data_IF_015454926157
#
_entry.id   IF_015454926157
#
_cell.length_a   1.000
_cell.length_b   1.000
_cell.length_c   1.000
_cell.angle_alpha   90.00
_cell.angle_beta   90.00
_cell.angle_gamma   90.00
#
_symmetry.space_group_name_H-M   'P 1'
#
loop_
_entity.id
_entity.type
_entity.pdbx_description
1 polymer ?
#
# COMPACT_ATOMS: atom_id res chain seq x y z
N UNK A 1 4.94 6.19 21.71
CA UNK A 1 3.87 5.64 20.85
C UNK A 1 2.98 4.81 22.19
N UNK A 2 2.18 5.06 22.11
CA UNK A 2 1.04 3.86 23.79
C UNK A 2 0.14 2.40 22.22
N UNK A 3 0.80 1.18 22.56
CA UNK A 3 -0.03 0.02 22.06
C UNK A 3 -1.20 0.08 23.18
N UNK A 4 -2.33 -0.39 21.61
CA UNK A 4 -3.28 -0.67 22.13
C UNK A 4 -3.84 -2.11 22.28
N UNK A 5 -4.09 -2.79 23.43
CA UNK A 5 -4.29 -4.06 23.40
C UNK A 5 -5.90 -4.58 22.43
N UNK A 6 -6.31 -5.75 22.18
CA UNK A 6 -7.42 -6.08 22.17
C UNK A 6 -6.94 -7.87 22.78
N UNK A 7 -8.29 -7.87 23.06
CA UNK A 7 -7.83 -9.30 24.41
C UNK A 7 -8.06 -10.87 23.34
N UNK A 8 -8.91 -10.50 22.47
CA UNK A 8 -8.82 -11.78 21.54
C UNK A 8 -7.86 -11.80 20.22
N UNK A 9 -7.35 -10.67 19.93
CA UNK A 9 -5.81 -10.76 18.90
C UNK A 9 -4.94 -9.78 19.44
N UNK A 10 -3.99 -11.01 20.18
CA UNK A 10 -2.97 -10.85 21.60
C UNK A 10 -1.76 -9.44 20.97
N UNK A 11 -2.10 -9.29 19.76
CA UNK A 11 -1.15 -7.70 19.25
C UNK A 11 -2.41 -6.87 18.68
N UNK A 12 -2.34 -5.35 18.83
CA UNK A 12 -3.21 -4.58 17.91
C UNK A 12 -1.91 -3.36 17.75
N UNK A 13 -1.15 -3.08 16.45
CA UNK A 13 -0.77 -2.08 15.98
C UNK A 13 -1.82 -0.21 16.07
N UNK A 14 -0.85 0.50 16.36
CA UNK A 14 -1.83 1.81 15.74
C UNK A 14 -0.40 2.14 15.07
N UNK A 15 -0.81 2.57 13.80
CA UNK A 15 0.04 3.61 12.83
C UNK A 15 -0.84 4.52 11.90
N UNK A 16 -0.34 6.14 12.26
CA UNK A 16 -0.94 6.63 11.63
C UNK A 16 -0.87 7.06 10.26
N UNK A 17 -1.28 7.43 9.45
CA UNK A 17 -0.93 8.13 8.06
C UNK A 17 -1.86 8.69 7.17
N UNK A 18 -1.42 10.14 7.02
CA UNK A 18 -2.55 11.44 6.25
C UNK A 18 -3.57 11.98 7.35
N UNK A 19 -2.94 11.87 8.79
CA UNK A 19 -4.19 12.44 9.71
C UNK A 19 -5.30 11.36 10.24
N UNK A 20 -5.25 9.91 9.38
CA UNK A 20 -6.37 8.97 9.64
C UNK A 20 -5.54 7.66 10.87
N UNK A 21 -6.30 6.78 11.63
CA UNK A 21 -5.63 5.92 12.33
C UNK A 21 -6.26 4.72 12.07
N UNK A 22 -5.13 3.97 11.55
CA UNK A 22 -5.62 2.54 11.08
C UNK A 22 -5.11 1.70 12.04
N UNK A 23 -5.95 0.57 12.17
CA UNK A 23 -5.92 -0.57 13.60
C UNK A 23 -5.63 -1.93 12.18
N UNK A 24 -4.69 -2.59 12.62
CA UNK A 24 -3.99 -3.47 12.05
C UNK A 24 -4.11 -5.16 13.13
N UNK A 25 -5.26 -5.89 12.86
CA UNK A 25 -5.89 -7.19 13.33
C UNK A 25 -4.54 -8.56 12.60
N UNK A 26 -4.14 -9.28 13.31
CA UNK A 26 -3.55 -10.45 12.85
C UNK A 26 -3.73 -11.14 11.79
N UNK A 27 -4.88 -11.48 11.76
CA UNK A 27 -5.63 -12.02 10.66
C UNK A 27 -5.52 -10.93 9.58
N UNK A 28 -5.04 -10.07 9.14
CA UNK A 28 -4.68 -9.68 7.69
C UNK A 28 -4.84 -8.07 7.33
N UNK A 29 -6.22 -8.25 7.86
CA UNK A 29 -7.25 -6.99 8.05
C UNK A 29 -6.61 -5.96 8.56
N UNK A 30 -7.16 -4.36 7.53
CA UNK A 30 -6.71 -3.14 7.83
C UNK A 30 -7.83 -2.54 7.73
N UNK A 31 -8.59 -1.73 9.22
CA UNK A 31 -9.89 -1.03 9.11
C UNK A 31 -9.10 0.56 9.46
N UNK A 32 -9.34 1.12 8.53
CA UNK A 32 -10.10 2.69 8.50
C UNK A 32 -11.07 3.28 9.88
N UNK A 33 -11.47 2.49 9.84
CA UNK A 33 -12.31 3.28 11.06
C UNK A 33 -12.95 2.10 12.63
N UNK A 34 -12.71 2.40 13.66
CA UNK A 34 -13.16 1.72 14.67
C UNK A 34 -14.91 1.22 15.02
N UNK A 35 -15.49 1.44 13.54
CA UNK A 35 -16.83 1.13 13.66
C UNK A 35 -17.33 -0.27 12.88
N UNK A 36 -16.04 -0.40 12.13
CA UNK A 36 -16.22 -1.55 11.13
C UNK A 36 -15.28 -2.56 11.83
N UNK A 37 -14.93 -3.04 13.28
CA UNK A 37 -14.58 -4.04 13.23
C UNK A 37 -15.69 -4.39 14.39
N UNK A 38 -16.28 -6.11 13.94
CA UNK A 38 -16.97 -6.98 14.04
C UNK A 38 -17.35 -6.74 15.51
N UNK A 39 -18.45 -6.52 15.87
CA UNK A 39 -19.53 -7.43 17.58
C UNK A 39 -18.66 -7.55 18.52
N UNK A 40 -17.90 -8.59 18.43
CA UNK A 40 -16.74 -9.02 19.19
C UNK A 40 -15.70 -8.16 19.72
N UNK A 41 -15.66 -7.45 19.03
CA UNK A 41 -14.22 -6.61 19.69
C UNK A 41 -14.71 -5.22 20.43
N UNK A 42 -14.78 -5.48 21.73
CA UNK A 42 -15.57 -4.56 23.25
C UNK A 42 -14.26 -3.36 23.31
N UNK A 43 -14.42 -2.89 22.55
CA UNK A 43 -13.42 -1.22 22.75
C UNK A 43 -14.54 -0.31 23.88
N UNK A 44 -13.94 0.60 25.10
CA UNK A 44 -14.89 1.54 25.54
C UNK A 44 -14.57 2.79 25.11
N UNK A 45 -15.33 2.80 24.18
CA UNK A 45 -15.46 4.19 23.20
C UNK A 45 -16.09 5.88 24.18
N UNK A 46 -15.60 5.68 25.27
CA UNK A 46 -16.07 6.87 25.92
C UNK A 46 -15.35 7.84 26.58
N UNK A 47 -14.19 7.74 27.18
CA UNK A 47 -13.29 8.66 27.20
C UNK A 47 -12.33 9.03 26.86
N UNK A 48 -11.83 8.50 26.08
CA UNK A 48 -10.75 8.68 24.95
C UNK A 48 -11.11 10.36 24.08
N UNK A 49 -11.89 10.08 23.26
CA UNK A 49 -12.72 11.26 22.41
C UNK A 49 -12.25 12.68 22.87
N UNK A 50 -12.59 13.12 24.26
CA UNK A 50 -12.68 14.15 24.45
C UNK A 50 -11.15 14.72 25.19
N UNK A 51 -10.14 13.57 25.42
CA UNK A 51 -8.65 14.15 25.66
C UNK A 51 -8.36 14.37 24.34
N UNK A 52 -8.62 14.00 23.06
CA UNK A 52 -7.77 14.02 22.00
C UNK A 52 -8.07 15.58 20.96
N UNK A 53 -9.99 15.84 21.46
CA UNK A 53 -9.84 16.92 20.67
C UNK A 53 -9.92 18.25 21.06
N UNK A 54 -9.42 17.81 22.36
CA UNK A 54 -8.22 19.15 23.41
C UNK A 54 -6.81 19.44 23.04
N UNK A 55 -6.33 18.50 22.84
CA UNK A 55 -4.54 19.12 22.16
C UNK A 55 -4.80 19.19 21.04
N UNK A 56 -5.17 18.76 20.43
CA UNK A 56 -5.14 19.28 18.48
C UNK A 56 -5.37 20.78 18.35
N UNK A 57 -6.77 21.21 19.27
CA UNK A 57 -7.30 22.23 18.78
C UNK A 57 -5.84 23.40 19.37
N UNK A 58 -4.84 22.68 20.31
CA UNK A 58 -4.25 24.03 20.83
C UNK A 58 -2.90 23.68 19.53
N UNK A 59 -2.51 22.69 18.95
CA UNK A 59 -1.48 22.94 18.05
C UNK A 59 -2.05 23.69 17.05
N UNK A 60 -3.12 24.09 16.06
CA UNK A 60 -3.57 24.14 15.17
C UNK A 60 -3.28 25.88 15.22
N UNK A 61 -3.62 26.19 15.99
CA UNK A 61 -3.99 27.73 17.17
C UNK A 61 -2.73 28.01 17.06
N UNK A 62 -0.83 27.30 17.03
CA UNK A 62 0.12 28.33 17.08
C UNK A 62 0.70 28.12 16.00
N UNK A 63 0.08 27.86 14.78
CA UNK A 63 0.57 28.42 13.18
C UNK A 63 1.88 27.51 13.39
N UNK A 64 1.72 26.59 13.74
CA UNK A 64 2.80 25.04 13.23
C UNK A 64 2.73 24.49 12.21
N UNK A 65 3.97 25.45 10.97
CA UNK A 65 3.90 24.62 9.56
C UNK A 65 4.28 23.09 9.91
N UNK A 66 3.50 22.13 9.42
CA UNK A 66 4.05 20.52 9.44
C UNK A 66 5.37 20.54 8.77
N UNK A 67 6.30 19.72 9.77
CA UNK A 67 7.69 19.45 9.26
C UNK A 67 7.47 18.71 8.23
N UNK A 68 7.60 18.91 6.83
CA UNK A 68 7.43 17.84 5.99
C UNK A 68 8.98 17.08 6.08
N UNK A 69 8.92 15.94 6.67
CA UNK A 69 10.02 15.05 6.82
C UNK A 69 10.36 14.81 4.89
N UNK A 70 11.48 14.50 4.46
CA UNK A 70 11.49 14.51 3.09
C UNK A 70 11.49 13.01 3.54
N UNK A 71 10.48 12.62 3.14
CA UNK A 71 10.10 11.37 1.86
C UNK A 71 10.80 10.00 1.65
N UNK A 72 10.85 9.03 1.97
CA UNK A 72 12.49 8.13 1.80
C UNK A 72 12.82 8.50 0.37
N UNK A 73 13.72 8.71 -0.34
CA UNK A 73 14.49 9.13 -1.12
C UNK A 73 13.87 8.20 -2.31
N UNK A 74 13.50 8.11 -3.41
CA UNK A 74 13.22 7.30 -4.46
C UNK A 74 14.47 6.54 -4.29
N UNK A 75 14.49 5.33 -4.35
CA UNK A 75 15.50 4.56 -4.75
C UNK A 75 15.94 4.73 -6.05
N UNK A 76 17.48 5.20 -6.31
CA UNK A 76 17.38 5.75 -7.53
C UNK A 76 18.43 4.61 -8.35
N UNK A 77 17.74 3.49 -9.54
CA UNK A 77 17.96 2.11 -9.99
C UNK A 77 18.83 3.01 -10.99
N UNK A 78 20.75 2.39 -10.65
CA UNK A 78 21.43 3.25 -11.95
C UNK A 78 20.59 2.40 -13.33
N UNK A 79 20.71 3.56 -14.20
CA UNK A 79 20.37 3.45 -15.42
C UNK A 79 21.51 2.30 -16.15
N UNK A 80 21.35 1.50 -16.50
CA UNK A 80 22.50 0.45 -17.09
C UNK A 80 21.23 -0.45 -17.80
N UNK A 81 22.03 -0.94 -18.81
CA UNK A 81 21.11 -1.87 -19.92
C UNK A 81 20.41 -3.26 -18.81
N UNK A 82 21.30 -3.64 -18.12
CA UNK A 82 21.06 -4.97 -17.13
C UNK A 82 19.74 -4.79 -16.30
N UNK A 83 19.93 -3.61 -15.53
CA UNK A 83 18.85 -3.51 -14.86
C UNK A 83 17.35 -2.81 -15.35
N UNK A 84 17.70 -2.40 -16.22
CA UNK A 84 16.16 -1.56 -17.21
C UNK A 84 15.81 -2.58 -17.65
N UNK A 85 16.63 -4.22 -18.26
CA UNK A 85 16.09 -5.46 -18.61
C UNK A 85 15.11 -6.42 -17.31
N UNK A 86 15.78 -6.26 -16.44
CA UNK A 86 15.88 -6.75 -15.18
C UNK A 86 14.12 -6.15 -14.50
N UNK A 87 13.83 -5.07 -14.65
CA UNK A 87 12.76 -3.53 -14.06
C UNK A 87 11.77 -4.61 -15.14
N UNK A 88 12.02 -4.45 -16.34
CA UNK A 88 10.80 -4.51 -17.53
C UNK A 88 10.52 -5.74 -17.41
N UNK A 89 11.30 -7.08 -17.27
CA UNK A 89 10.80 -8.39 -17.64
C UNK A 89 10.00 -9.06 -16.23
N UNK A 90 10.76 -7.88 -14.77
CA UNK A 90 10.07 -7.98 -13.53
C UNK A 90 8.37 -8.03 -13.92
N UNK A 91 8.35 -6.40 -14.10
CA UNK A 91 7.24 -5.65 -14.14
C UNK A 91 5.90 -6.55 -15.13
N UNK A 92 6.31 -6.92 -16.43
CA UNK A 92 5.42 -7.94 -17.14
C UNK A 92 5.53 -8.87 -16.69
N UNK A 93 6.09 -9.86 -16.15
CA UNK A 93 6.14 -10.96 -15.51
C UNK A 93 4.93 -10.74 -14.32
N UNK A 94 4.68 -9.36 -13.27
CA UNK A 94 4.34 -9.11 -12.27
C UNK A 94 2.55 -9.04 -12.94
N UNK A 95 2.57 -8.46 -13.82
CA UNK A 95 1.45 -8.42 -14.27
C UNK A 95 0.31 -9.51 -15.01
N UNK A 96 1.64 -10.07 -15.86
CA UNK A 96 0.93 -11.20 -16.34
C UNK A 96 0.62 -12.59 -15.17
N UNK A 97 0.76 -12.71 -14.01
CA UNK A 97 0.51 -12.84 -12.85
C UNK A 97 -0.40 -12.30 -12.29
N UNK A 98 -0.67 -10.92 -12.00
CA UNK A 98 -1.46 -10.62 -11.80
C UNK A 98 -2.95 -11.07 -12.39
N UNK A 99 -2.78 -11.02 -13.50
CA UNK A 99 -3.94 -11.11 -14.33
C UNK A 99 -4.63 -12.59 -14.65
N UNK A 100 -4.12 -13.41 -13.77
CA UNK A 100 -5.07 -14.78 -13.42
C UNK A 100 -5.72 -14.44 -12.32
N UNK A 101 -5.43 -13.28 -11.22
CA UNK A 101 -6.06 -12.95 -9.75
C UNK A 101 -7.23 -11.98 -10.37
N UNK A 102 -7.08 -11.15 -11.06
CA UNK A 102 -8.25 -10.62 -11.58
C UNK A 102 -9.51 -10.88 -11.59
N UNK A 103 -10.81 -10.52 -10.95
CA UNK A 103 -12.31 -11.07 -11.22
C UNK A 103 -12.84 -10.54 -12.08
N UNK A 104 -12.81 -9.19 -12.32
CA UNK A 104 -13.51 -8.35 -13.52
C UNK A 104 -12.47 -8.06 -14.66
N UNK A 105 -13.22 -7.67 -15.11
CA UNK A 105 -12.95 -7.35 -16.93
C UNK A 105 -12.09 -6.19 -16.61
N UNK A 106 -12.64 -5.28 -16.69
CA UNK A 106 -11.96 -4.18 -16.42
C UNK A 106 -10.22 -3.86 -15.89
N UNK A 107 -10.28 -5.06 -15.19
CA UNK A 107 -8.94 -5.16 -14.18
C UNK A 107 -8.04 -5.57 -15.24
N UNK A 108 -8.70 -7.01 -15.89
CA UNK A 108 -8.18 -7.51 -16.54
C UNK A 108 -7.48 -6.98 -17.82
N UNK A 109 -8.09 -5.96 -19.00
CA UNK A 109 -7.72 -5.16 -19.61
C UNK A 109 -6.81 -4.20 -19.90
N UNK A 110 -6.99 -3.61 -18.74
CA UNK A 110 -6.18 -2.68 -17.74
C UNK A 110 -4.88 -3.07 -18.07
N UNK A 111 -4.48 -4.81 -17.11
CA UNK A 111 -3.59 -5.58 -17.24
C UNK A 111 -2.86 -5.82 -18.66
N UNK A 112 -3.50 -6.06 -18.83
CA UNK A 112 -3.47 -5.87 -20.98
C UNK A 112 -2.73 -4.71 -21.33
N UNK A 113 -3.28 -3.89 -21.34
CA UNK A 113 -2.39 -2.68 -21.49
C UNK A 113 -1.36 -2.10 -20.99
N UNK A 114 -1.29 -2.27 -19.55
CA UNK A 114 0.08 -2.54 -19.10
C UNK A 114 1.44 -3.08 -19.73
N UNK A 115 0.55 -4.64 -19.93
CA UNK A 115 1.91 -5.51 -20.20
C UNK A 115 2.20 -4.85 -21.65
N UNK A 116 1.38 -4.85 -22.87
CA UNK A 116 1.90 -4.03 -23.68
C UNK A 116 2.61 -2.87 -23.82
N UNK A 117 2.29 -1.57 -23.16
CA UNK A 117 3.07 -0.54 -23.13
C UNK A 117 4.71 -1.11 -22.47
N UNK A 118 4.83 -2.00 -21.43
CA UNK A 118 6.15 -2.02 -21.25
C UNK A 118 7.07 -3.18 -22.26
N UNK A 119 6.20 -4.05 -22.62
CA UNK A 119 6.74 -4.73 -23.70
C UNK A 119 7.12 -4.22 -24.85
N UNK A 120 6.19 -2.60 -25.60
CA UNK A 120 6.45 -1.65 -26.34
C UNK A 120 7.86 -0.94 -26.25
N UNK A 121 8.46 -0.53 -24.42
CA UNK A 121 9.46 -0.15 -24.82
C UNK A 121 10.46 -1.25 -24.41
N UNK A 122 10.40 -2.41 -24.35
CA UNK A 122 11.02 -3.42 -23.95
C UNK A 122 11.60 -3.70 -25.49
N UNK A 123 10.88 -3.77 -26.39
CA UNK A 123 11.55 -3.68 -27.80
C UNK A 123 12.09 -2.74 -28.06
N UNK A 124 11.71 -1.67 -27.77
CA UNK A 124 12.25 0.07 -28.16
C UNK A 124 13.26 -0.09 -27.87
N UNK A 125 14.08 -0.52 -26.68
CA UNK A 125 15.25 -0.36 -25.78
C UNK A 125 16.43 -1.83 -26.39
N UNK A 126 15.68 -2.74 -26.09
CA UNK A 126 16.12 -3.82 -26.03
C UNK A 126 16.70 -5.00 -27.53
N UNK A 127 15.39 -4.65 -28.32
CA UNK A 127 15.06 -4.88 -29.77
C UNK A 127 14.75 -6.52 -29.61
N UNK A 128 14.17 -6.88 -28.63
CA UNK A 128 13.36 -8.41 -28.30
C UNK A 128 12.13 -7.99 -27.39
N UNK A 129 11.17 -9.30 -27.68
CA UNK A 129 9.87 -9.42 -26.79
C UNK A 129 10.22 -10.27 -26.10
N UNK A 130 9.98 -9.87 -24.87
CA UNK A 130 9.56 -11.61 -23.84
C UNK A 130 8.33 -12.44 -24.20
N UNK A 131 8.88 -13.63 -24.12
CA UNK A 131 7.79 -14.48 -24.55
C UNK A 131 7.12 -14.74 -23.45
N UNK A 132 5.13 -15.67 -23.97
CA UNK A 132 4.81 -15.82 -22.73
C UNK A 132 5.58 -17.40 -22.55
N UNK A 133 6.32 -17.10 -21.41
CA UNK A 133 6.36 -18.30 -20.52
C UNK A 133 5.46 -19.02 -20.25
N UNK A 134 4.66 -20.54 -20.28
CA UNK A 134 3.57 -20.71 -19.90
C UNK A 134 4.25 -21.67 -18.57
N UNK A 135 5.61 -21.24 -18.04
CA UNK A 135 6.24 -22.15 -17.38
C UNK A 135 5.84 -21.83 -15.52
N UNK A 136 4.30 -21.60 -15.70
CA UNK A 136 3.32 -21.28 -13.99
C UNK A 136 2.31 -22.28 -14.17
N UNK A 137 2.35 -22.96 -15.01
CA UNK A 137 1.15 -24.34 -15.14
C UNK A 137 1.16 -25.54 -14.10
#
# INVERSE_FOLDING_TARGET
MKKVYCENCKYSGIFKKKKKLYFYCKLGNVFEDASNLDNNCKFYKRKWWKFWVKEDKRKILKGAQPKTDPGPKPDTIPINSTSIKEYLDGTIRRWRKNLKFFKNEEDKLMAKHYIDAFQSVRVSLLGETLAENNEYR
#
